data_IF_227756298049
#
_entry.id   IF_227756298049
#
_cell.length_a   1.000
_cell.length_b   1.000
_cell.length_c   1.000
_cell.angle_alpha   90.00
_cell.angle_beta   90.00
_cell.angle_gamma   90.00
#
_symmetry.space_group_name_H-M   'P 1'
#
loop_
_entity.id
_entity.type
_entity.pdbx_description
1 polymer ?
#
# COMPACT_ATOMS: atom_id res chain seq x y z
N UNK A 1 17.87 11.89 -15.09
CA UNK A 1 16.91 12.24 -15.62
C UNK A 1 15.50 11.20 -15.01
N UNK A 2 15.51 10.08 -14.77
CA UNK A 2 14.57 9.44 -14.54
C UNK A 2 13.97 9.58 -13.38
N UNK A 3 14.22 10.24 -12.40
CA UNK A 3 13.56 11.05 -11.06
C UNK A 3 12.96 11.80 -11.22
N UNK A 4 12.99 12.70 -12.41
CA UNK A 4 11.83 13.88 -12.75
C UNK A 4 10.34 13.29 -13.53
N UNK A 5 10.34 12.13 -13.90
CA UNK A 5 9.12 11.39 -14.43
C UNK A 5 8.46 11.21 -13.58
N UNK A 6 9.03 10.32 -12.33
CA UNK A 6 7.89 9.94 -11.39
C UNK A 6 7.21 11.46 -10.66
N UNK A 7 7.92 12.26 -10.63
CA UNK A 7 7.01 13.69 -9.59
C UNK A 7 6.52 14.20 -10.97
N UNK A 8 6.74 14.27 -12.43
CA UNK A 8 5.37 14.56 -13.24
C UNK A 8 4.10 13.83 -13.60
N UNK A 9 4.62 12.75 -12.66
CA UNK A 9 3.07 11.35 -12.97
C UNK A 9 2.37 12.07 -11.71
N UNK A 10 2.74 11.83 -10.52
CA UNK A 10 2.24 12.59 -9.27
C UNK A 10 2.07 13.65 -9.71
N UNK A 11 2.21 14.44 -10.40
CA UNK A 11 1.51 15.74 -10.15
C UNK A 11 0.22 16.22 -11.31
N UNK A 12 0.55 15.58 -12.41
CA UNK A 12 -0.48 14.96 -13.76
C UNK A 12 -2.12 14.51 -12.91
N UNK A 13 -2.18 14.00 -11.90
CA UNK A 13 -3.23 13.04 -11.32
C UNK A 13 -3.65 13.88 -10.77
N UNK A 14 -3.67 15.24 -10.50
CA UNK A 14 -4.19 16.58 -9.14
C UNK A 14 -4.16 17.65 -10.15
N UNK A 15 -4.01 17.44 -11.57
CA UNK A 15 -4.91 18.03 -12.31
C UNK A 15 -6.36 17.34 -12.94
N UNK A 16 -6.34 16.35 -13.05
CA UNK A 16 -7.90 15.84 -13.28
C UNK A 16 -9.55 16.40 -12.25
N UNK A 17 -9.35 16.96 -11.43
CA UNK A 17 -10.24 17.17 -10.49
C UNK A 17 -11.37 18.27 -11.42
N UNK A 18 -10.91 19.13 -11.96
CA UNK A 18 -10.98 20.29 -12.71
C UNK A 18 -12.26 19.95 -13.79
N UNK A 19 -12.13 18.52 -14.40
CA UNK A 19 -13.07 18.18 -15.59
C UNK A 19 -14.64 17.75 -15.43
N UNK A 20 -14.06 16.71 -14.32
CA UNK A 20 -15.35 16.14 -13.51
C UNK A 20 -16.62 17.11 -13.37
N UNK A 21 -15.95 17.76 -12.74
CA UNK A 21 -17.32 19.01 -12.01
C UNK A 21 -18.28 20.05 -12.93
N UNK A 22 -18.43 19.37 -14.40
CA UNK A 22 -18.68 20.03 -15.14
C UNK A 22 -19.97 19.42 -15.62
N UNK A 23 -20.01 17.86 -15.20
CA UNK A 23 -21.33 16.91 -15.56
C UNK A 23 -22.29 16.38 -13.95
N UNK A 24 -22.54 17.33 -13.13
CA UNK A 24 -23.88 16.97 -12.25
C UNK A 24 -24.83 17.93 -12.56
N UNK A 25 -25.84 17.17 -13.10
CA UNK A 25 -26.89 16.69 -12.61
C UNK A 25 -27.10 16.36 -11.64
N UNK A 26 -27.89 16.77 -10.34
CA UNK A 26 -28.27 16.42 -9.49
C UNK A 26 -28.00 15.21 -8.63
N UNK A 27 -26.58 14.46 -8.40
CA UNK A 27 -26.88 13.72 -7.30
C UNK A 27 -26.44 14.20 -6.22
N UNK A 28 -27.29 13.47 -5.47
CA UNK A 28 -26.91 13.75 -3.52
C UNK A 28 -25.70 13.35 -2.74
N UNK A 29 -24.78 12.68 -3.32
CA UNK A 29 -23.85 11.79 -2.77
C UNK A 29 -22.19 12.35 -3.65
N UNK A 30 -21.26 12.60 -3.13
CA UNK A 30 -19.96 12.34 -3.15
C UNK A 30 -19.83 11.50 -4.44
N UNK A 31 -19.12 12.11 -5.37
CA UNK A 31 -18.94 11.05 -6.36
C UNK A 31 -17.44 10.34 -6.97
N UNK A 32 -16.77 11.25 -5.82
CA UNK A 32 -15.07 10.73 -5.82
C UNK A 32 -14.36 11.01 -4.45
N UNK A 33 -13.41 10.48 -4.17
CA UNK A 33 -12.50 10.67 -3.10
C UNK A 33 -11.01 10.38 -3.39
N UNK A 34 -10.08 10.89 -2.55
CA UNK A 34 -8.88 11.29 -3.28
C UNK A 34 -8.17 11.07 -1.80
N UNK A 35 -7.00 10.33 -1.45
CA UNK A 35 -6.56 10.90 -0.55
C UNK A 35 -4.98 10.34 -0.37
N UNK A 36 -4.02 10.32 0.83
CA UNK A 36 -2.59 10.14 0.68
C UNK A 36 -2.42 9.88 2.08
N UNK A 37 -1.35 8.64 2.54
CA UNK A 37 -1.76 8.15 3.77
C UNK A 37 -0.25 7.69 3.86
N UNK A 38 0.18 7.43 5.52
CA UNK A 38 1.05 6.97 5.95
C UNK A 38 0.99 5.57 6.02
N UNK A 39 1.22 4.67 5.68
CA UNK A 39 1.33 3.02 5.32
C UNK A 39 2.29 2.64 6.23
N UNK A 40 1.96 1.56 7.32
CA UNK A 40 2.52 0.35 8.11
C UNK A 40 2.70 -0.74 7.74
N UNK A 41 3.01 -1.61 7.30
CA UNK A 41 3.36 -2.63 6.65
C UNK A 41 4.15 -4.01 7.95
N UNK A 42 3.78 -4.89 8.88
CA UNK A 42 4.10 -5.76 9.36
C UNK A 42 4.39 -6.76 8.62
N UNK A 43 5.59 -7.10 7.90
CA UNK A 43 5.90 -8.05 7.44
C UNK A 43 6.03 -9.46 7.73
N UNK A 44 5.50 -10.44 8.32
CA UNK A 44 5.58 -11.58 9.47
C UNK A 44 6.40 -12.90 8.46
N UNK A 45 7.41 -12.74 7.41
CA UNK A 45 8.46 -13.58 6.69
C UNK A 45 9.28 -13.63 7.36
N UNK A 46 10.13 -12.57 8.13
CA UNK A 46 11.32 -13.01 8.77
C UNK A 46 11.08 -13.20 10.21
N UNK A 47 12.19 -13.63 10.84
CA UNK A 47 12.38 -13.81 12.24
C UNK A 47 13.66 -13.04 13.01
N UNK A 48 13.55 -12.25 13.11
CA UNK A 48 12.35 -10.84 14.16
C UNK A 48 11.47 -10.86 12.68
N UNK A 49 10.63 -10.60 12.96
CA UNK A 49 9.33 -9.66 11.98
C UNK A 49 9.92 -8.63 11.91
N UNK A 50 9.68 -7.75 10.39
CA UNK A 50 9.94 -6.47 9.84
C UNK A 50 9.09 -5.66 9.92
N UNK A 51 9.18 -4.02 10.67
CA UNK A 51 8.32 -3.23 10.05
C UNK A 51 8.80 -2.41 9.07
N UNK A 52 8.02 -2.24 7.83
CA UNK A 52 7.73 -1.00 7.09
C UNK A 52 7.05 -0.19 7.07
N UNK A 53 7.70 1.05 6.91
CA UNK A 53 6.90 2.12 7.24
C UNK A 53 7.28 2.92 5.77
N UNK A 54 6.11 3.45 4.92
CA UNK A 54 5.75 4.12 3.54
C UNK A 54 4.87 5.19 3.33
N UNK A 55 4.71 5.54 2.33
CA UNK A 55 3.60 6.72 2.11
C UNK A 55 2.87 5.92 0.46
N UNK A 56 1.41 6.60 0.87
CA UNK A 56 0.18 5.69 -0.61
C UNK A 56 -0.14 7.18 -0.78
N UNK A 57 -1.01 6.93 -1.90
CA UNK A 57 -1.59 7.47 -2.19
C UNK A 57 -3.38 6.55 -2.64
N UNK A 58 -4.42 7.14 -2.38
CA UNK A 58 -5.42 6.37 -3.05
C UNK A 58 -6.56 7.37 -3.65
N UNK A 59 -7.71 6.37 -4.75
CA UNK A 59 -8.38 7.35 -5.31
C UNK A 59 -9.66 6.16 -5.39
N UNK A 60 -10.50 6.76 -5.50
CA UNK A 60 -12.15 5.71 -5.56
C UNK A 60 -12.79 6.44 -5.99
N UNK A 61 -14.00 6.10 -6.84
CA UNK A 61 -15.15 6.27 -7.37
C UNK A 61 -16.68 5.82 -6.52
N UNK A 62 -17.75 6.30 -5.99
CA UNK A 62 -18.69 5.34 -6.04
C UNK A 62 -19.28 5.44 -6.87
N UNK A 63 -19.88 4.32 -7.50
CA UNK A 63 -20.78 3.88 -7.98
C UNK A 63 -22.20 3.61 -7.55
N UNK A 64 -22.32 3.75 -5.88
CA UNK A 64 -23.61 3.54 -5.74
C UNK A 64 -23.30 4.18 -4.34
N UNK A 65 -23.93 5.17 -3.27
CA UNK A 65 -23.94 5.59 -2.07
C UNK A 65 -23.39 4.39 -1.24
N UNK A 66 -23.10 3.44 -0.97
CA UNK A 66 -23.06 2.53 -0.04
C UNK A 66 -21.45 2.10 -1.17
N UNK A 67 -21.10 2.02 -2.00
CA UNK A 67 -20.10 1.02 -2.51
C UNK A 67 -19.20 2.40 -3.65
N UNK A 68 -17.83 1.91 -3.34
CA UNK A 68 -17.12 2.54 -4.09
C UNK A 68 -15.92 1.40 -4.69
N UNK A 69 -15.82 2.14 -5.90
CA UNK A 69 -14.43 1.14 -6.68
C UNK A 69 -13.40 2.39 -6.11
N UNK A 70 -11.82 1.61 -5.63
CA UNK A 70 -11.04 2.20 -5.17
C UNK A 70 -9.73 1.57 -5.77
N UNK A 71 -8.75 2.75 -5.99
CA UNK A 71 -7.59 2.47 -6.44
C UNK A 71 -6.49 2.87 -5.25
N UNK A 72 -5.41 1.74 -4.87
CA UNK A 72 -3.93 2.53 -3.91
C UNK A 72 -2.70 2.18 -4.48
N UNK A 73 -2.03 3.09 -4.16
CA UNK A 73 -0.25 2.29 -3.86
C UNK A 73 0.15 2.79 -3.10
N UNK A 74 1.17 1.79 -2.48
CA UNK A 74 1.86 2.20 -1.68
C UNK A 74 3.29 2.26 -1.45
N UNK A 75 4.32 3.16 -0.84
CA UNK A 75 5.77 2.88 -1.25
C UNK A 75 6.25 2.90 0.01
N UNK A 76 7.09 1.62 0.09
CA UNK A 76 7.85 1.65 1.84
C UNK A 76 9.27 1.77 1.56
N UNK A 77 9.42 2.51 2.16
CA UNK A 77 10.89 2.53 2.70
C UNK A 77 11.62 2.03 3.02
N UNK A 78 12.82 2.07 2.19
CA UNK A 78 14.35 0.26 2.67
C UNK A 78 14.45 0.15 3.83
N UNK A 79 14.41 -1.46 4.19
CA UNK A 79 14.63 -1.71 5.63
C UNK A 79 16.05 -2.50 5.07
N UNK A 80 17.02 -2.35 6.11
CA UNK A 80 18.17 -2.63 6.25
C UNK A 80 17.92 -4.43 6.84
N UNK A 81 18.35 -5.24 7.16
CA UNK A 81 18.98 -6.51 7.90
C UNK A 81 19.90 -7.23 7.54
N UNK A 82 20.61 -7.93 8.78
CA UNK A 82 21.83 -8.17 8.65
C UNK A 82 21.87 -9.45 9.25
N UNK A 83 22.46 -10.32 8.37
CA UNK A 83 22.47 -11.43 8.76
C UNK A 83 23.63 -12.15 8.76
N UNK A 84 23.66 -13.02 9.89
CA UNK A 84 25.37 -13.53 9.79
C UNK A 84 25.43 -14.81 9.18
N UNK A 85 26.69 -15.08 8.72
CA UNK A 85 26.82 -16.37 7.67
C UNK A 85 28.22 -16.24 7.89
N UNK A 86 28.25 -17.93 8.78
CA UNK A 86 29.52 -19.08 9.23
C UNK A 86 29.63 -19.95 8.42
N UNK A 87 30.53 -19.57 7.37
CA UNK A 87 31.19 -20.99 6.87
C UNK A 87 32.53 -21.96 7.26
N UNK A 88 32.49 -21.90 8.80
CA UNK A 88 33.40 -22.53 9.33
C UNK A 88 34.83 -22.08 9.71
N UNK A 89 34.86 -20.70 8.98
CA UNK A 89 36.23 -20.61 8.94
C UNK A 89 36.59 -19.07 9.47
N UNK A 90 35.26 -18.41 8.58
CA UNK A 90 35.04 -17.12 9.19
C UNK A 90 33.44 -16.69 9.18
N UNK A 91 33.39 -15.80 9.66
CA UNK A 91 31.93 -15.25 10.58
C UNK A 91 31.72 -13.77 9.55
N UNK A 92 30.97 -13.79 8.60
CA UNK A 92 30.51 -12.83 7.78
C UNK A 92 28.85 -12.02 8.33
N UNK A 93 29.01 -10.60 8.38
CA UNK A 93 27.84 -9.78 8.28
C UNK A 93 27.44 -9.52 7.12
N UNK A 94 25.97 -9.89 6.60
CA UNK A 94 25.85 -9.86 4.93
C UNK A 94 24.18 -8.63 5.37
N UNK A 95 24.35 -7.67 4.70
CA UNK A 95 23.29 -6.76 4.73
C UNK A 95 22.14 -6.97 3.60
N UNK A 96 21.04 -7.35 3.65
CA UNK A 96 20.51 -7.22 2.70
C UNK A 96 18.76 -5.92 2.75
N UNK A 97 18.82 -5.33 1.65
CA UNK A 97 17.92 -4.49 1.70
C UNK A 97 16.49 -5.03 0.94
N UNK A 98 15.77 -4.30 1.37
CA UNK A 98 13.96 -5.09 1.17
C UNK A 98 13.41 -3.31 1.14
N UNK A 99 12.52 -2.85 0.06
CA UNK A 99 11.45 -2.48 -0.08
C UNK A 99 10.33 -3.16 -0.68
N UNK A 100 9.20 -2.81 -0.20
CA UNK A 100 7.64 -3.31 -0.62
C UNK A 100 7.59 -2.12 -1.98
N UNK A 101 6.66 -2.20 -3.15
CA UNK A 101 5.76 -1.31 -3.28
C UNK A 101 4.47 -2.21 -3.59
N UNK A 102 3.18 -1.74 -3.26
CA UNK A 102 1.78 -2.62 -3.09
C UNK A 102 1.36 -1.53 -3.91
N UNK A 103 0.24 -2.79 -5.05
CA UNK A 103 -0.74 -1.57 -5.72
C UNK A 103 -2.15 -2.38 -5.78
N UNK A 104 -3.19 -1.81 -5.40
CA UNK A 104 -4.08 -2.77 -5.08
C UNK A 104 -5.21 -1.58 -5.61
N UNK A 105 -6.61 -2.60 -6.06
CA UNK A 105 -7.62 -2.14 -6.22
C UNK A 105 -8.76 -3.24 -5.89
N UNK A 106 -10.48 -2.66 -5.41
CA UNK A 106 -11.28 -3.12 -5.60
C UNK A 106 -12.09 -2.55 -4.56
N UNK A 107 -13.17 -2.81 -4.14
CA UNK A 107 -14.67 -2.52 -3.59
C UNK A 107 -14.65 -1.72 -2.40
N UNK A 108 -14.93 -0.71 -2.19
CA UNK A 108 -14.98 -0.53 -0.79
C UNK A 108 -16.57 -0.38 -0.24
N UNK A 109 -17.23 -0.88 0.68
CA UNK A 109 -18.31 -0.94 1.32
C UNK A 109 -18.53 0.32 2.61
N UNK A 110 -19.14 0.83 2.37
CA UNK A 110 -18.90 2.15 3.08
C UNK A 110 -20.38 2.40 3.75
N UNK A 111 -20.83 2.54 5.06
CA UNK A 111 -21.96 2.81 5.91
C UNK A 111 -22.10 4.33 5.27
N UNK A 112 -23.01 4.99 4.44
CA UNK A 112 -23.47 6.13 4.11
C UNK A 112 -22.26 7.09 3.45
N UNK A 113 -22.48 7.94 2.77
CA UNK A 113 -21.93 8.77 2.22
C UNK A 113 -21.39 10.36 2.62
N UNK A 114 -22.96 10.43 3.54
CA UNK A 114 -23.43 12.06 3.78
C UNK A 114 -22.83 12.75 5.21
N UNK A 115 -22.31 11.32 6.41
CA UNK A 115 -21.93 11.51 7.64
C UNK A 115 -21.17 11.79 8.04
N UNK A 116 -20.66 12.75 9.26
CA UNK A 116 -19.54 13.51 9.68
C UNK A 116 -18.56 11.84 9.74
N UNK A 117 -18.75 10.89 9.98
CA UNK A 117 -18.12 9.77 10.80
C UNK A 117 -18.96 8.10 9.55
N UNK A 118 -18.08 7.50 8.98
CA UNK A 118 -18.47 6.24 8.27
C UNK A 118 -17.54 5.46 8.64
N UNK A 119 -17.92 3.68 8.99
CA UNK A 119 -17.52 2.90 9.10
C UNK A 119 -17.51 2.17 7.34
N UNK A 120 -16.10 1.23 7.09
CA UNK A 120 -16.16 0.73 5.92
C UNK A 120 -15.35 -0.56 5.94
N UNK A 121 -15.69 -1.66 4.93
CA UNK A 121 -15.22 -2.46 4.96
C UNK A 121 -14.47 -2.59 3.38
N UNK A 122 -13.29 -3.61 3.12
CA UNK A 122 -12.98 -3.37 1.71
C UNK A 122 -12.49 -4.85 1.29
N UNK A 123 -12.61 -5.39 0.15
CA UNK A 123 -11.59 -6.17 -0.26
C UNK A 123 -10.97 -5.97 -1.57
N UNK A 124 -9.77 -5.52 -1.86
CA UNK A 124 -9.00 -5.28 -2.99
C UNK A 124 -7.73 -6.58 -3.13
N UNK A 125 -7.96 -6.49 -4.59
CA UNK A 125 -6.67 -7.23 -5.25
C UNK A 125 -5.62 -6.81 -5.99
N UNK A 126 -4.50 -7.19 -6.28
CA UNK A 126 -3.75 -6.27 -6.96
C UNK A 126 -2.20 -6.99 -6.89
N UNK A 127 -0.88 -6.54 -6.75
CA UNK A 127 0.47 -7.02 -6.76
C UNK A 127 1.26 -6.25 -5.32
N UNK A 128 1.96 -6.81 -4.89
CA UNK A 128 3.07 -6.40 -4.42
C UNK A 128 4.95 -6.84 -5.13
N UNK A 129 5.65 -5.74 -5.31
CA UNK A 129 6.73 -6.13 -5.63
C UNK A 129 7.56 -5.60 -5.10
N UNK A 130 9.25 -6.38 -4.71
CA UNK A 130 9.71 -6.62 -4.18
C UNK A 130 11.12 -5.69 -4.81
N UNK A 131 12.01 -4.62 -4.09
CA UNK A 131 12.86 -4.55 -4.55
C UNK A 131 14.10 -4.77 -3.56
N UNK A 132 15.38 -5.48 -4.25
CA UNK A 132 15.46 -7.00 -3.13
C UNK A 132 17.34 -6.21 -3.18
N UNK A 133 18.30 -6.15 -2.26
CA UNK A 133 19.45 -5.97 -2.40
C UNK A 133 20.27 -6.25 -1.60
N UNK A 134 21.14 -7.40 -2.24
CA UNK A 134 22.45 -7.82 -0.82
C UNK A 134 23.71 -7.45 -1.55
N UNK A 135 24.57 -6.68 -0.17
CA UNK A 135 25.62 -6.07 -0.29
C UNK A 135 26.66 -7.27 -0.21
N UNK A 136 27.36 -7.38 -0.91
CA UNK A 136 28.78 -8.14 -1.04
C UNK A 136 28.73 -9.46 -0.03
N UNK A 137 27.62 -10.64 -1.51
CA UNK A 137 27.18 -11.63 -0.31
C UNK A 137 28.47 -12.67 -0.55
N UNK A 138 28.90 -13.13 0.77
CA UNK A 138 29.77 -14.42 0.42
C UNK A 138 29.19 -15.53 -0.82
N UNK A 139 30.54 -16.36 -1.50
CA UNK A 139 29.74 -17.46 -2.05
C UNK A 139 28.77 -18.32 -0.68
N UNK A 140 27.95 -19.12 -1.54
CA UNK A 140 27.41 -19.91 -0.47
C UNK A 140 25.97 -19.10 0.35
N UNK A 141 26.16 -17.94 0.36
CA UNK A 141 25.14 -17.02 0.74
C UNK A 141 23.95 -17.10 0.83
N UNK A 142 22.65 -17.90 2.02
CA UNK A 142 21.71 -17.74 1.33
C UNK A 142 20.58 -16.57 2.11
N UNK A 143 19.93 -15.81 1.85
CA UNK A 143 19.30 -14.72 2.77
C UNK A 143 18.08 -15.39 3.39
N UNK A 144 17.88 -15.26 4.58
CA UNK A 144 16.58 -15.38 5.38
C UNK A 144 15.47 -15.71 4.48
N UNK A 145 15.49 -14.06 3.52
CA UNK A 145 14.20 -14.12 3.18
C UNK A 145 14.57 -14.75 1.27
N UNK A 146 15.02 -15.52 0.94
CA UNK A 146 15.38 -16.89 0.00
C UNK A 146 14.60 -16.29 -1.32
N UNK A 147 13.56 -16.96 -0.18
CA UNK A 147 11.89 -16.96 -1.56
C UNK A 147 11.80 -15.66 -2.48
N UNK A 148 12.37 -14.53 -1.38
CA UNK A 148 11.87 -13.00 -2.27
C UNK A 148 13.18 -12.92 -3.12
N UNK A 149 12.82 -12.76 -4.50
CA UNK A 149 13.72 -12.35 -5.49
C UNK A 149 13.73 -10.88 -5.55
N UNK A 150 14.96 -10.11 -6.09
CA UNK A 150 14.78 -9.10 -6.43
C UNK A 150 13.59 -8.67 -7.77
N UNK A 151 13.30 -7.34 -8.01
CA UNK A 151 12.50 -6.75 -8.87
C UNK A 151 10.82 -8.03 -8.95
N UNK A 152 10.59 -9.07 -8.27
CA UNK A 152 9.92 -10.33 -8.09
C UNK A 152 8.54 -9.55 -8.24
N UNK A 153 7.06 -9.71 -8.92
CA UNK A 153 6.25 -9.50 -8.52
C UNK A 153 5.18 -10.58 -7.98
N UNK A 154 4.65 -10.20 -6.93
CA UNK A 154 3.44 -11.12 -6.09
C UNK A 154 1.96 -10.50 -6.47
N UNK A 155 1.25 -11.58 -6.56
CA UNK A 155 -0.29 -11.41 -6.48
C UNK A 155 -0.58 -11.10 -5.12
N UNK A 156 -1.37 -10.15 -5.03
CA UNK A 156 -2.23 -9.91 -3.36
C UNK A 156 -3.70 -9.36 -3.37
N UNK A 157 -3.84 -10.07 -2.36
CA UNK A 157 -5.45 -9.80 -1.69
C UNK A 157 -5.13 -8.92 -0.53
N UNK A 158 -6.49 -8.22 -0.36
CA UNK A 158 -5.82 -7.21 0.88
C UNK A 158 -7.84 -7.26 1.58
N UNK A 159 -8.05 -8.30 2.51
CA UNK A 159 -9.33 -7.90 3.22
C UNK A 159 -9.11 -6.68 4.23
N UNK A 160 -9.45 -6.00 4.17
CA UNK A 160 -9.72 -4.72 5.43
C UNK A 160 -10.75 -4.18 5.79
N UNK A 161 -10.62 -3.12 6.42
CA UNK A 161 -11.84 -2.31 6.93
C UNK A 161 -11.40 -1.16 7.64
N UNK A 162 -12.17 -0.20 8.26
CA UNK A 162 -11.57 0.94 8.73
C UNK A 162 -12.56 1.82 9.17
N UNK A 163 -12.15 3.29 9.58
CA UNK A 163 -13.19 4.36 9.79
C UNK A 163 -12.97 5.23 8.96
N UNK A 164 -13.65 6.42 8.68
CA UNK A 164 -13.14 7.34 8.28
C UNK A 164 -14.66 8.75 8.97
N UNK A 165 -13.59 10.10 9.56
CA UNK A 165 -14.15 11.22 9.92
C UNK A 165 -14.42 12.08 9.15
N UNK A 166 -15.03 13.18 8.75
CA UNK A 166 -15.03 14.57 7.86
C UNK A 166 -15.69 15.36 8.78
N UNK A 167 -14.82 16.12 8.21
CA UNK A 167 -15.29 17.93 8.48
C UNK A 167 -15.74 18.44 7.05
N UNK A 168 -16.52 18.48 5.99
CA UNK A 168 -16.67 18.82 5.41
C UNK A 168 -16.48 17.81 4.25
N UNK A 169 -15.44 18.40 3.27
CA UNK A 169 -15.16 17.67 1.86
C UNK A 169 -13.61 16.89 2.48
N UNK A 170 -13.08 17.43 3.75
CA UNK A 170 -11.75 16.74 4.10
C UNK A 170 -12.34 15.55 5.50
N UNK A 171 -11.99 14.43 5.14
CA UNK A 171 -11.60 13.65 6.35
C UNK A 171 -10.19 13.11 6.65
N UNK A 172 -10.14 12.69 7.42
CA UNK A 172 -9.21 11.50 8.13
C UNK A 172 -9.80 9.75 7.89
N UNK A 173 -8.85 9.01 7.50
CA UNK A 173 -9.11 8.10 7.11
C UNK A 173 -7.98 6.75 8.18
N UNK A 174 -8.70 5.98 8.68
CA UNK A 174 -8.06 4.97 9.47
C UNK A 174 -8.10 3.37 9.01
N UNK A 175 -7.72 2.79 8.37
CA UNK A 175 -7.79 1.43 7.68
C UNK A 175 -6.75 0.26 8.13
N UNK A 176 -7.01 -0.67 8.66
CA UNK A 176 -6.75 -2.11 9.16
C UNK A 176 -7.09 -3.02 8.37
N UNK A 177 -5.87 -4.35 8.02
CA UNK A 177 -6.61 -5.06 6.82
C UNK A 177 -4.84 -6.11 6.69
N UNK A 178 -5.06 -6.96 6.13
CA UNK A 178 -4.10 -8.15 6.16
C UNK A 178 -3.51 -8.09 4.22
N UNK A 179 -2.40 -7.97 4.57
CA UNK A 179 -2.03 -7.90 3.17
C UNK A 179 -2.10 -9.17 2.82
N UNK A 180 -2.38 -9.80 2.05
CA UNK A 180 -1.64 -11.55 1.53
C UNK A 180 -1.27 -11.49 0.54
N UNK A 181 0.23 -12.00 0.29
CA UNK A 181 0.57 -12.01 -0.75
C UNK A 181 0.97 -13.78 -1.41
N UNK A 182 1.01 -14.15 -2.42
CA UNK A 182 1.12 -15.38 -2.69
C UNK A 182 2.79 -15.81 -3.23
N UNK A 183 3.46 -16.38 -2.42
CA UNK A 183 4.49 -16.63 -2.19
C UNK A 183 4.93 -18.23 -2.49
N UNK A 184 4.69 -19.10 -2.83
CA UNK A 184 5.10 -20.47 -2.20
C UNK A 184 4.17 -21.35 -1.10
N UNK A 185 2.82 -20.37 -1.16
CA UNK A 185 1.72 -20.44 -0.29
C UNK A 185 1.29 -18.76 0.16
N UNK A 186 0.39 -19.10 0.97
CA UNK A 186 -0.09 -17.86 1.29
C UNK A 186 0.62 -16.68 2.36
N UNK A 187 0.79 -15.88 2.48
CA UNK A 187 1.85 -14.54 2.97
C UNK A 187 1.04 -13.57 3.56
N UNK A 188 0.57 -13.55 4.60
CA UNK A 188 -0.12 -12.91 5.47
C UNK A 188 0.59 -11.68 6.56
N UNK A 189 0.32 -10.23 6.41
CA UNK A 189 0.76 -8.75 6.93
C UNK A 189 0.37 -8.30 7.18
N UNK A 190 0.17 -8.21 8.54
CA UNK A 190 -0.57 -6.76 9.27
C UNK A 190 -0.43 -5.81 8.38
N UNK A 191 -1.26 -4.77 7.95
CA UNK A 191 -1.14 -3.54 7.03
C UNK A 191 -1.88 -2.52 7.98
N UNK A 192 -1.52 -1.15 8.46
CA UNK A 192 -2.54 -0.36 8.72
C UNK A 192 -1.70 1.19 8.05
N UNK A 193 -3.32 1.98 7.40
CA UNK A 193 -2.81 2.84 6.92
C UNK A 193 -3.45 4.28 7.75
N UNK A 194 -3.04 5.08 7.46
CA UNK A 194 -3.70 6.51 8.50
C UNK A 194 -3.31 8.02 7.21
N UNK A 195 -4.31 8.73 6.80
CA UNK A 195 -4.07 9.88 6.34
C UNK A 195 -5.79 10.45 6.17
N UNK A 196 -5.22 11.82 5.15
CA UNK A 196 -6.27 12.66 4.80
C UNK A 196 -6.69 12.11 3.67
N UNK A 197 -8.05 12.45 3.81
CA UNK A 197 -9.04 12.14 2.29
C UNK A 197 -9.72 13.44 1.70
N UNK A 198 -10.08 13.60 0.37
CA UNK A 198 -11.01 14.65 0.18
C UNK A 198 -11.87 13.86 -0.62
N UNK A 199 -13.22 14.42 -0.02
CA UNK A 199 -14.63 14.34 -0.85
C UNK A 199 -15.27 14.87 -1.89
N UNK A 200 -15.39 14.53 -3.36
CA UNK A 200 -16.13 15.59 -3.88
C UNK A 200 -17.18 14.95 -4.86
#
# INVERSE_FOLDING_TARGET
MKRFAVLAALFSCLAVPSIMAAQSSESTYNHAEVGVFADYLRFSQTNPNINFIGVGGRAGFNVHPNVMLEAEMAYDFKRNFTNTFDNGISTSFVTTRLRPLTGLFGPKFQAGTSGPFRGFITGKVGFINFTKTTQNPPAGFTSSIGNITDGNTKFALYPGGGIEGFWGPVGLRLEVGDEIYFANGARNNLRVTLGPTFRF
#
